data_IF_436733487238
#
_entry.id   IF_436733487238
#
_cell.length_a   1.000
_cell.length_b   1.000
_cell.length_c   1.000
_cell.angle_alpha   90.00
_cell.angle_beta   90.00
_cell.angle_gamma   90.00
#
_symmetry.space_group_name_H-M   'P 1'
#
loop_
_entity.id
_entity.type
_entity.pdbx_description
1 polymer ?
#
# COMPACT_ATOMS: atom_id res chain seq x y z
N UNK A 1 -9.34 -4.90 38.61
CA UNK A 1 -8.59 -4.70 38.03
C UNK A 1 -8.56 -3.31 37.37
N UNK A 2 -8.03 -1.95 38.07
CA UNK A 2 -8.06 -0.90 37.09
C UNK A 2 -6.82 -1.18 36.26
N UNK A 3 -6.57 -1.69 35.22
CA UNK A 3 -5.45 -0.86 34.37
C UNK A 3 -5.50 0.21 34.30
N UNK A 4 -4.66 1.27 34.55
CA UNK A 4 -4.40 2.36 33.82
C UNK A 4 -3.83 2.11 32.31
N UNK A 5 -4.69 2.78 31.37
CA UNK A 5 -3.94 3.01 30.13
C UNK A 5 -2.79 3.94 29.89
N UNK A 6 -1.56 3.62 30.48
CA UNK A 6 -0.58 4.39 30.19
C UNK A 6 -0.29 5.31 28.82
N UNK A 7 0.03 6.54 28.66
CA UNK A 7 -0.31 7.02 27.15
C UNK A 7 1.21 6.43 27.00
N UNK A 8 1.64 6.07 25.70
CA UNK A 8 3.19 6.17 25.04
C UNK A 8 3.88 7.27 25.20
N UNK A 9 3.27 8.32 25.05
CA UNK A 9 3.78 9.87 24.92
C UNK A 9 4.46 9.71 26.73
N UNK A 10 4.10 9.23 27.76
CA UNK A 10 4.24 9.51 29.13
C UNK A 10 5.54 8.30 29.42
N UNK A 11 5.00 6.85 28.91
CA UNK A 11 6.46 6.24 28.84
C UNK A 11 7.55 6.89 28.20
N UNK A 12 7.51 7.61 26.98
CA UNK A 12 8.73 7.87 26.35
C UNK A 12 9.39 9.57 26.95
N UNK A 13 8.60 10.28 27.87
CA UNK A 13 8.66 11.11 28.50
C UNK A 13 9.93 11.04 30.04
N UNK A 14 9.17 9.74 30.49
CA UNK A 14 10.26 9.10 31.98
C UNK A 14 10.88 8.16 30.72
N UNK A 15 11.35 7.61 30.04
CA UNK A 15 12.65 7.09 29.63
C UNK A 15 13.68 8.35 28.94
N UNK A 16 13.64 9.33 28.74
CA UNK A 16 13.99 10.35 28.39
C UNK A 16 14.94 11.08 30.11
N UNK A 17 13.49 11.52 31.10
CA UNK A 17 13.98 11.84 32.34
C UNK A 17 15.14 10.78 33.28
N UNK A 18 14.60 9.34 33.07
CA UNK A 18 15.64 8.01 33.33
C UNK A 18 16.73 8.38 32.70
N UNK A 19 17.30 8.35 31.17
CA UNK A 19 18.68 8.65 30.79
C UNK A 19 19.14 9.70 30.67
N UNK A 20 18.18 11.46 31.22
CA UNK A 20 18.95 12.22 31.79
C UNK A 20 19.93 12.43 33.11
N UNK A 21 19.00 11.93 33.82
CA UNK A 21 18.95 11.19 35.76
C UNK A 21 20.43 10.98 35.94
N UNK A 22 20.51 9.97 34.80
CA UNK A 22 22.06 8.51 34.78
C UNK A 22 23.16 9.20 33.86
N UNK A 23 23.34 10.31 33.52
CA UNK A 23 24.03 11.11 32.63
C UNK A 23 24.22 10.51 31.64
N UNK A 24 23.40 9.39 31.13
CA UNK A 24 23.23 9.21 29.45
C UNK A 24 23.43 10.20 28.27
N UNK A 25 23.27 10.98 28.60
CA UNK A 25 23.59 12.21 27.15
C UNK A 25 23.77 11.96 26.15
N UNK A 26 24.49 11.29 25.67
CA UNK A 26 24.76 10.77 24.44
C UNK A 26 23.91 10.06 23.69
N UNK A 27 22.78 9.23 24.64
CA UNK A 27 21.78 8.05 24.28
C UNK A 27 20.17 8.98 24.58
N UNK A 28 20.17 9.57 25.28
CA UNK A 28 19.43 10.32 25.48
C UNK A 28 19.07 11.54 24.55
N UNK A 29 20.34 11.63 23.67
CA UNK A 29 19.81 12.93 22.79
C UNK A 29 19.79 12.26 21.25
N UNK A 30 20.14 10.92 21.34
CA UNK A 30 20.01 10.04 20.54
C UNK A 30 18.47 9.78 20.31
N UNK A 31 18.21 9.63 21.52
CA UNK A 31 16.33 8.68 21.54
C UNK A 31 15.92 9.80 21.44
N UNK A 32 16.05 11.22 22.00
CA UNK A 32 15.28 12.05 21.29
C UNK A 32 15.24 12.65 20.05
N UNK A 33 15.98 12.59 19.29
CA UNK A 33 16.23 12.94 17.88
C UNK A 33 15.23 11.49 17.14
N UNK A 34 16.22 10.32 17.51
CA UNK A 34 14.89 8.96 16.79
C UNK A 34 13.56 9.28 17.19
N UNK A 35 12.78 9.67 18.46
CA UNK A 35 11.49 10.08 18.62
C UNK A 35 10.76 11.30 17.88
N UNK A 36 11.73 12.03 17.99
CA UNK A 36 11.50 13.59 16.76
C UNK A 36 10.78 13.41 15.49
N UNK A 37 12.19 12.46 14.80
CA UNK A 37 12.04 11.80 13.82
C UNK A 37 10.96 10.89 13.25
N UNK A 38 10.53 9.83 14.10
CA UNK A 38 9.32 9.16 14.16
C UNK A 38 7.99 9.49 14.25
N UNK A 39 7.53 10.68 14.80
CA UNK A 39 6.97 11.75 15.02
C UNK A 39 6.49 12.13 14.29
N UNK A 40 7.33 12.83 12.83
CA UNK A 40 7.44 13.28 12.06
C UNK A 40 6.84 12.59 11.10
N UNK A 41 7.61 11.61 10.94
CA UNK A 41 7.65 10.38 9.93
C UNK A 41 5.77 9.74 10.05
N UNK A 42 5.43 9.98 11.04
CA UNK A 42 3.69 9.33 11.23
C UNK A 42 3.32 11.29 11.15
N UNK A 43 3.05 11.87 11.16
CA UNK A 43 2.99 13.17 10.85
C UNK A 43 2.70 13.20 9.31
N UNK A 44 3.71 13.35 8.59
CA UNK A 44 4.00 12.92 7.16
C UNK A 44 3.15 12.04 6.45
N UNK A 45 2.73 10.92 7.04
CA UNK A 45 2.05 9.81 6.40
C UNK A 45 0.89 10.45 6.59
N UNK A 46 0.32 10.71 7.85
CA UNK A 46 -1.44 11.07 8.17
C UNK A 46 -1.28 12.36 7.34
N UNK A 47 -1.05 13.12 7.01
CA UNK A 47 -1.16 14.56 6.41
C UNK A 47 -1.50 14.16 4.55
N UNK A 48 -0.33 12.98 4.47
CA UNK A 48 -0.58 12.05 2.64
C UNK A 48 -1.88 11.76 3.09
N UNK A 49 -2.21 10.92 3.94
CA UNK A 49 -3.72 9.94 3.83
C UNK A 49 -5.02 10.90 3.80
N UNK A 50 -4.86 11.65 4.62
CA UNK A 50 -6.04 12.95 4.73
C UNK A 50 -5.81 13.34 3.51
N UNK A 51 -4.87 13.90 2.63
CA UNK A 51 -4.67 14.70 1.28
C UNK A 51 -5.38 13.55 0.38
N UNK A 52 -5.64 12.41 0.19
CA UNK A 52 -6.18 11.76 -1.07
C UNK A 52 -6.87 11.14 -0.37
N UNK A 53 -7.10 10.98 0.92
CA UNK A 53 -8.86 10.92 1.04
C UNK A 53 -9.18 9.10 1.10
N UNK A 54 -8.27 8.36 1.64
CA UNK A 54 -8.45 7.02 1.67
C UNK A 54 -7.46 6.96 2.90
N UNK A 55 -8.25 6.12 3.77
CA UNK A 55 -7.71 5.60 5.25
C UNK A 55 -6.89 3.95 4.82
N UNK A 56 -7.84 3.66 3.94
CA UNK A 56 -6.85 1.95 3.75
C UNK A 56 -5.24 1.99 3.11
N UNK A 57 -5.25 3.35 2.50
CA UNK A 57 -3.79 3.68 2.19
C UNK A 57 -2.75 3.58 3.73
N UNK A 58 -2.90 4.06 4.46
CA UNK A 58 -2.08 4.03 5.37
C UNK A 58 -1.43 3.09 6.28
N UNK A 59 -2.18 1.47 5.68
CA UNK A 59 -1.17 0.66 6.06
C UNK A 59 0.22 -0.06 5.26
N UNK A 60 -0.25 0.55 3.55
CA UNK A 60 0.37 0.71 2.93
C UNK A 60 1.83 1.34 2.93
N UNK A 61 1.42 2.86 3.77
CA UNK A 61 2.36 3.65 3.59
C UNK A 61 3.25 3.27 5.05
N UNK A 62 2.63 2.46 6.09
CA UNK A 62 3.57 2.03 7.08
C UNK A 62 4.64 0.83 6.80
N UNK A 63 3.63 0.20 5.73
CA UNK A 63 4.77 -1.25 5.56
C UNK A 63 5.93 -0.63 4.79
N UNK A 64 5.67 0.80 3.79
CA UNK A 64 6.61 1.06 3.07
C UNK A 64 7.57 1.73 4.06
N UNK A 65 7.01 2.52 4.67
CA UNK A 65 8.15 3.18 5.95
C UNK A 65 8.78 2.30 6.43
N UNK A 66 8.81 1.11 6.96
CA UNK A 66 9.19 0.30 7.75
C UNK A 66 10.37 -0.79 6.51
N UNK A 67 10.01 -0.78 5.25
CA UNK A 67 10.66 -1.58 4.39
C UNK A 67 11.63 -0.60 4.00
N UNK A 68 11.53 0.19 3.87
CA UNK A 68 12.50 2.02 3.15
C UNK A 68 12.69 3.31 4.31
N UNK A 69 13.32 2.86 5.45
CA UNK A 69 13.26 4.00 6.58
C UNK A 69 14.11 5.13 5.89
N UNK A 70 14.75 4.97 5.11
CA UNK A 70 15.47 6.17 5.38
C UNK A 70 15.17 7.22 3.95
N UNK A 71 13.85 6.64 3.16
CA UNK A 71 12.80 7.63 1.96
C UNK A 71 11.62 8.19 3.19
N UNK A 72 12.36 9.66 2.74
CA UNK A 72 11.07 10.66 3.42
C UNK A 72 9.62 10.50 2.20
N UNK A 73 8.98 10.28 2.83
CA UNK A 73 7.67 10.46 2.71
C UNK A 73 7.29 12.17 2.66
N UNK A 74 7.79 13.12 3.12
CA UNK A 74 7.28 14.43 3.19
C UNK A 74 8.15 14.99 1.51
N UNK A 75 8.44 14.18 1.06
CA UNK A 75 8.49 14.63 -0.28
C UNK A 75 8.37 14.28 -1.55
N UNK A 76 7.44 13.07 -1.31
CA UNK A 76 6.12 12.48 -1.56
C UNK A 76 4.79 13.47 -1.69
N UNK A 77 4.96 13.66 -0.76
CA UNK A 77 3.71 14.87 0.00
C UNK A 77 3.92 15.57 -0.67
N UNK A 78 5.09 16.69 -0.86
CA UNK A 78 5.27 18.04 -1.60
C UNK A 78 5.19 17.63 -2.59
N UNK A 79 5.35 16.65 -3.30
CA UNK A 79 5.38 16.47 -5.06
C UNK A 79 3.65 16.11 -5.37
N UNK A 80 3.36 15.26 -4.81
CA UNK A 80 2.03 15.42 -4.98
C UNK A 80 1.00 16.16 -4.90
N UNK A 81 1.19 17.12 -3.62
CA UNK A 81 0.25 18.50 -3.14
C UNK A 81 0.70 19.36 -4.44
N UNK A 82 1.34 19.77 -5.16
CA UNK A 82 1.87 20.41 -6.28
C UNK A 82 1.23 19.82 -7.53
N UNK A 83 1.25 18.58 -7.45
CA UNK A 83 0.58 18.36 -9.06
C UNK A 83 -0.97 18.22 -8.72
N UNK A 84 -1.52 17.84 -7.50
CA UNK A 84 -2.99 17.45 -7.04
C UNK A 84 -4.08 18.63 -7.56
N UNK A 85 -5.15 18.41 -8.25
CA UNK A 85 -6.01 19.52 -8.21
C UNK A 85 -7.30 19.07 -7.58
N UNK A 86 -8.25 20.27 -7.27
CA UNK A 86 -9.92 20.60 -6.32
C UNK A 86 -10.56 19.28 -7.40
N UNK A 87 -11.18 18.29 -6.83
CA UNK A 87 -12.19 18.11 -7.68
C UNK A 87 -11.55 16.55 -8.11
N UNK A 88 -10.54 16.01 -8.25
CA UNK A 88 -10.12 14.72 -8.57
C UNK A 88 -10.66 13.74 -8.08
N UNK A 89 -11.01 12.41 -8.45
CA UNK A 89 -11.76 11.52 -7.94
C UNK A 89 -10.27 10.29 -6.99
N UNK A 90 -10.81 9.62 -6.49
CA UNK A 90 -9.85 9.03 -5.39
C UNK A 90 -9.02 8.11 -6.36
N UNK A 91 -9.66 7.41 -7.48
CA UNK A 91 -8.72 6.76 -8.02
C UNK A 91 -7.77 7.62 -8.74
N UNK A 92 -8.20 8.81 -9.70
CA UNK A 92 -7.16 9.87 -9.86
C UNK A 92 -5.92 10.32 -8.97
N UNK A 93 -6.39 10.65 -7.44
CA UNK A 93 -5.08 11.00 -6.53
C UNK A 93 -4.45 9.39 -6.35
N UNK A 94 -4.96 8.55 -6.45
CA UNK A 94 -3.82 7.37 -5.89
C UNK A 94 -3.22 7.15 -7.34
N UNK A 95 -3.32 7.54 -8.32
CA UNK A 95 -2.68 6.79 -9.81
C UNK A 95 -1.66 8.53 -9.27
N UNK A 96 -1.92 9.56 -9.12
CA UNK A 96 -0.88 10.84 -9.40
C UNK A 96 0.03 10.50 -8.12
N UNK A 97 -0.10 9.85 -6.84
CA UNK A 97 0.54 9.59 -5.79
C UNK A 97 1.58 8.59 -6.22
N UNK A 98 1.03 7.24 -7.59
CA UNK A 98 1.89 5.99 -7.68
C UNK A 98 3.03 7.16 -8.69
N UNK A 99 2.32 8.06 -9.60
CA UNK A 99 3.53 8.67 -10.56
C UNK A 99 4.25 9.57 -9.89
N UNK A 100 3.58 10.02 -8.83
CA UNK A 100 4.65 11.44 -8.07
C UNK A 100 5.78 10.56 -7.39
N UNK A 101 5.27 9.47 -6.78
CA UNK A 101 6.48 8.06 -6.40
C UNK A 101 7.18 8.07 -7.53
N UNK A 102 6.94 7.28 -8.73
CA UNK A 102 8.08 7.15 -9.93
C UNK A 102 9.36 8.17 -10.37
N UNK A 103 7.87 9.37 -10.28
CA UNK A 103 9.31 10.48 -10.60
C UNK A 103 10.24 11.14 -9.79
N UNK A 104 9.82 10.35 -8.48
CA UNK A 104 11.33 11.04 -7.30
C UNK A 104 12.42 10.33 -7.85
N UNK A 105 12.61 8.54 -8.46
CA UNK A 105 13.28 7.78 -8.93
C UNK A 105 14.97 8.72 -9.62
N UNK A 106 15.70 8.24 -8.70
CA UNK A 106 17.07 8.78 -9.07
C UNK A 106 18.03 7.48 -8.91
N UNK A 107 19.17 8.25 -9.45
CA UNK A 107 20.43 7.26 -9.54
C UNK A 107 20.99 6.86 -8.02
N UNK A 108 20.54 8.01 -7.19
CA UNK A 108 20.92 7.85 -5.55
C UNK A 108 20.13 7.29 -5.30
N UNK A 109 18.49 7.52 -5.27
CA UNK A 109 17.32 7.25 -4.62
C UNK A 109 16.80 6.27 -5.31
N UNK A 110 17.48 4.40 -5.69
CA UNK A 110 16.68 4.05 -6.87
C UNK A 110 15.28 3.39 -6.44
N UNK A 111 15.29 3.27 -4.82
CA UNK A 111 14.10 2.64 -4.25
C UNK A 111 12.99 3.39 -4.16
N UNK A 112 12.90 4.27 -4.84
CA UNK A 112 11.40 5.07 -5.02
C UNK A 112 10.35 4.53 -6.20
N UNK A 113 11.50 3.22 -7.40
CA UNK A 113 10.54 2.89 -8.15
C UNK A 113 10.24 1.36 -7.51
N UNK A 114 10.89 0.90 -5.93
CA UNK A 114 9.74 0.04 -5.77
C UNK A 114 8.59 0.63 -4.97
N UNK A 115 8.86 1.57 -4.71
CA UNK A 115 7.76 2.44 -3.59
C UNK A 115 6.99 2.77 -4.44
N UNK A 116 6.96 3.07 -5.46
CA UNK A 116 5.82 3.32 -6.79
C UNK A 116 5.21 2.26 -7.27
N UNK A 117 6.10 0.53 -7.27
CA UNK A 117 5.33 -0.35 -7.16
C UNK A 117 4.80 -0.94 -6.56
N UNK A 118 4.77 -0.56 -5.53
CA UNK A 118 3.67 -0.83 -3.84
C UNK A 118 2.42 -0.44 -4.18
N UNK A 119 2.53 1.66 -4.39
CA UNK A 119 1.41 2.57 -4.69
C UNK A 119 0.42 1.33 -6.06
N UNK A 120 1.29 1.68 -6.94
CA UNK A 120 0.80 0.82 -8.04
C UNK A 120 -0.23 -0.63 -7.88
N UNK A 121 0.61 -1.01 -7.60
CA UNK A 121 -0.24 -2.89 -6.50
C UNK A 121 -1.44 -2.43 -5.95
N UNK A 122 -1.24 -1.16 -5.10
CA UNK A 122 -2.46 -1.10 -4.59
C UNK A 122 -3.64 -0.56 -5.28
N UNK A 123 -2.85 0.34 -5.98
CA UNK A 123 -4.19 0.83 -7.20
C UNK A 123 -4.95 -0.01 -7.75
N UNK A 124 -4.26 -0.95 -8.50
CA UNK A 124 -4.41 -2.37 -8.78
C UNK A 124 -5.46 -3.61 -7.94
N UNK A 125 -5.70 -3.14 -6.93
CA UNK A 125 -5.93 -4.24 -5.73
C UNK A 125 -7.34 -3.08 -5.60
N UNK A 126 -7.56 -2.07 -5.49
CA UNK A 126 -8.59 -1.10 -5.32
C UNK A 126 -9.54 -0.93 -6.65
N UNK A 127 -9.16 -1.14 -7.57
CA UNK A 127 -9.35 -1.23 -8.75
C UNK A 127 -10.15 -2.66 -9.30
N UNK A 128 -9.54 -3.62 -8.76
CA UNK A 128 -10.18 -5.24 -8.75
C UNK A 128 -10.94 -5.42 -7.61
N UNK A 129 -10.84 -4.37 -6.43
CA UNK A 129 -11.84 -4.73 -5.21
C UNK A 129 -13.26 -3.94 -5.89
N UNK A 130 -13.65 -3.13 -6.49
CA UNK A 130 -14.08 -1.93 -7.35
C UNK A 130 -15.12 -2.99 -7.78
N UNK A 131 -14.79 -3.40 -9.20
CA UNK A 131 -14.86 -4.48 -9.96
C UNK A 131 -15.45 -5.80 -9.61
N UNK A 132 -14.92 -6.50 -8.62
CA UNK A 132 -15.58 -7.11 -7.96
C UNK A 132 -16.80 -7.09 -7.13
N UNK A 133 -17.19 -5.98 -6.18
CA UNK A 133 -18.16 -5.56 -5.67
C UNK A 133 -19.14 -5.23 -6.61
N UNK A 134 -18.69 -4.41 -7.49
CA UNK A 134 -19.84 -3.82 -8.70
C UNK A 134 -20.48 -5.80 -9.50
N UNK A 135 -19.92 -6.72 -9.49
CA UNK A 135 -20.14 -7.74 -10.64
C UNK A 135 -20.78 -8.80 -9.18
N UNK A 136 -20.73 -8.35 -7.69
CA UNK A 136 -21.09 -9.37 -6.60
C UNK A 136 -20.15 -10.15 -6.63
N UNK A 137 -19.09 -10.30 -7.22
CA UNK A 137 -18.52 -11.46 -6.98
C UNK A 137 -17.74 -11.55 -5.58
N UNK A 138 -17.80 -12.67 -4.99
CA UNK A 138 -17.71 -12.65 -3.41
C UNK A 138 -16.52 -14.01 -3.04
N UNK A 139 -16.25 -14.81 -4.12
CA UNK A 139 -15.30 -15.56 -4.25
C UNK A 139 -14.59 -15.98 -4.83
N UNK A 140 -13.15 -16.87 -4.73
CA UNK A 140 -12.61 -17.01 -5.86
C UNK A 140 -13.16 -17.99 -7.28
N UNK A 141 -14.08 -19.23 -6.66
CA UNK A 141 -14.81 -19.56 -7.57
C UNK A 141 -15.87 -18.63 -8.55
N UNK A 142 -16.61 -17.73 -7.93
CA UNK A 142 -16.78 -17.21 -8.47
C UNK A 142 -16.53 -15.96 -9.47
N UNK A 143 -15.31 -15.64 -9.18
CA UNK A 143 -14.40 -15.28 -10.45
C UNK A 143 -14.10 -16.22 -11.06
N UNK A 144 -13.57 -17.29 -11.13
CA UNK A 144 -13.01 -18.32 -12.23
C UNK A 144 -14.73 -18.18 -12.94
N UNK A 145 -15.77 -18.50 -12.37
CA UNK A 145 -16.86 -18.65 -13.13
C UNK A 145 -17.44 -17.74 -14.11
N UNK A 146 -16.87 -16.58 -13.69
CA UNK A 146 -17.53 -15.15 -14.33
C UNK A 146 -16.81 -15.22 -15.47
N UNK A 147 -15.32 -15.59 -15.12
CA UNK A 147 -14.54 -15.61 -16.51
C UNK A 147 -14.24 -16.65 -17.16
N UNK A 148 -15.15 -17.59 -16.92
CA UNK A 148 -15.13 -18.97 -18.16
C UNK A 148 -16.54 -18.35 -18.68
N UNK A 149 -17.52 -17.89 -17.99
CA UNK A 149 -18.65 -17.26 -19.22
C UNK A 149 -18.31 -16.08 -19.63
N UNK A 150 -17.47 -15.40 -19.52
CA UNK A 150 -16.89 -14.41 -20.40
C UNK A 150 -16.04 -14.92 -21.68
N UNK A 151 -15.45 -16.08 -21.35
CA UNK A 151 -14.98 -16.84 -22.83
C UNK A 151 -13.56 -16.95 -22.19
N UNK A 152 -13.35 -15.86 -21.59
CA UNK A 152 -11.56 -15.48 -20.99
C UNK A 152 -10.92 -16.81 -20.55
N UNK A 153 -11.57 -17.61 -19.69
CA UNK A 153 -10.92 -18.88 -19.25
C UNK A 153 -11.59 -20.29 -19.35
N UNK A 154 -11.22 -21.55 -20.06
CA UNK A 154 -11.62 -22.27 -20.38
C UNK A 154 -12.56 -22.94 -19.05
N UNK A 155 -14.08 -23.68 -19.73
CA UNK A 155 -15.14 -24.65 -19.13
C UNK A 155 -14.24 -25.51 -18.19
N UNK A 156 -13.28 -26.49 -18.70
CA UNK A 156 -12.36 -27.46 -18.50
C UNK A 156 -12.35 -27.32 -16.68
N UNK A 157 -11.67 -26.11 -16.20
CA UNK A 157 -11.39 -25.47 -14.82
C UNK A 157 -12.34 -26.31 -13.94
N UNK A 158 -13.99 -25.83 -14.09
CA UNK A 158 -14.82 -25.97 -13.00
C UNK A 158 -15.92 -27.47 -13.59
N UNK A 159 -15.38 -28.02 -14.78
CA UNK A 159 -15.78 -29.52 -15.08
C UNK A 159 -14.58 -30.49 -14.36
N UNK A 160 -13.56 -30.40 -14.25
CA UNK A 160 -11.99 -31.40 -13.15
C UNK A 160 -12.27 -31.02 -11.69
N UNK A 161 -12.61 -29.60 -11.03
CA UNK A 161 -12.02 -28.93 -9.81
C UNK A 161 -13.36 -28.83 -9.52
N UNK A 162 -13.70 -29.13 -8.21
CA UNK A 162 -14.76 -28.90 -7.12
C UNK A 162 -14.60 -27.43 -6.76
N UNK A 163 -15.77 -26.83 -6.47
CA UNK A 163 -15.97 -25.28 -5.74
C UNK A 163 -15.19 -25.27 -4.35
N UNK A 164 -15.11 -26.45 -3.71
CA UNK A 164 -14.60 -26.58 -2.73
C UNK A 164 -12.54 -26.34 -2.87
N UNK A 165 -12.24 -26.85 -4.08
CA UNK A 165 -10.84 -27.20 -4.66
C UNK A 165 -9.95 -26.04 -4.95
N UNK A 166 -11.33 -25.04 -5.86
CA UNK A 166 -11.09 -23.55 -6.41
C UNK A 166 -10.78 -23.01 -5.48
N UNK A 167 -11.89 -22.49 -4.45
CA UNK A 167 -11.95 -22.07 -3.12
C UNK A 167 -10.22 -22.13 -2.04
N UNK A 168 -9.64 -23.28 -2.17
CA UNK A 168 -8.61 -24.10 -1.95
C UNK A 168 -7.48 -22.91 -2.22
N UNK A 169 -7.74 -23.24 -3.40
CA UNK A 169 -6.54 -22.61 -4.27
C UNK A 169 -6.27 -20.88 -3.58
N UNK A 170 -7.02 -20.24 -3.40
CA UNK A 170 -7.41 -18.81 -3.36
C UNK A 170 -6.35 -18.69 -2.10
N UNK A 171 -6.70 -19.77 -1.15
CA UNK A 171 -5.92 -19.30 0.47
C UNK A 171 -4.38 -19.76 0.47
N UNK A 172 -4.02 -20.34 -1.08
CA UNK A 172 -2.59 -20.83 -1.53
C UNK A 172 -1.97 -18.81 -2.28
N UNK A 173 -2.24 -18.46 -2.57
CA UNK A 173 -1.73 -17.11 -3.25
C UNK A 173 -1.53 -15.95 -2.43
N UNK A 174 -0.23 -16.02 -2.70
CA UNK A 174 0.57 -15.30 -1.38
C UNK A 174 0.35 -13.40 -1.86
N UNK A 175 -0.53 -12.76 -1.48
CA UNK A 175 -0.58 -10.79 -2.31
C UNK A 175 1.15 -10.24 -1.32
N UNK A 176 1.30 -10.78 -0.56
CA UNK A 176 2.89 -10.40 -0.25
C UNK A 176 4.21 -10.21 -1.61
N UNK A 177 3.63 -10.99 -2.15
CA UNK A 177 4.81 -11.23 -2.59
C UNK A 177 4.97 -10.18 -4.02
N UNK A 178 3.35 -9.30 -4.09
CA UNK A 178 3.14 -8.34 -5.10
C UNK A 178 4.17 -7.13 -4.68
N UNK A 179 4.68 -7.26 -3.26
CA UNK A 179 5.97 -6.06 -3.32
C UNK A 179 7.26 -6.51 -3.54
N UNK A 180 7.30 -7.66 -4.43
CA UNK A 180 8.99 -7.74 -5.64
C UNK A 180 8.94 -6.53 -6.54
N UNK A 181 7.52 -6.67 -7.19
CA UNK A 181 7.86 -5.58 -8.46
C UNK A 181 8.13 -4.12 -8.00
N UNK A 182 8.95 -3.53 -8.97
CA UNK A 182 9.20 -2.66 -9.26
C UNK A 182 8.16 -1.84 -10.03
N UNK A 183 7.96 -0.41 -10.31
CA UNK A 183 6.78 0.18 -10.93
C UNK A 183 6.73 -0.44 -12.32
N UNK A 184 8.03 -0.02 -12.96
CA UNK A 184 8.16 -0.30 -14.55
C UNK A 184 7.40 -2.13 -14.50
N UNK A 185 8.47 -2.69 -14.07
CA UNK A 185 7.78 -4.28 -14.05
C UNK A 185 6.24 -4.89 -14.08
N UNK A 186 5.55 -4.01 -12.86
CA UNK A 186 4.02 -4.09 -12.54
C UNK A 186 2.96 -2.87 -13.78
N UNK A 187 3.43 -1.86 -14.25
CA UNK A 187 3.27 -1.25 -15.20
C UNK A 187 2.98 -1.99 -16.32
N UNK A 188 4.10 -2.65 -16.47
CA UNK A 188 4.11 -3.36 -17.97
C UNK A 188 3.43 -4.88 -18.08
N UNK A 189 3.39 -5.63 -16.79
CA UNK A 189 1.96 -6.28 -16.33
C UNK A 189 0.82 -5.90 -16.45
N UNK A 190 0.39 -4.73 -15.75
CA UNK A 190 -0.74 -4.01 -15.83
C UNK A 190 -1.28 -3.83 -16.86
N UNK A 191 -0.36 -3.20 -18.37
CA UNK A 191 -1.02 -3.25 -19.48
C UNK A 191 -1.34 -3.94 -20.51
N UNK A 192 -0.30 -5.00 -20.18
CA UNK A 192 0.10 -6.03 -21.19
C UNK A 192 -0.78 -7.78 -20.60
N UNK A 193 -0.69 -7.92 -19.46
CA UNK A 193 -1.21 -9.68 -19.15
C UNK A 193 -1.98 -9.15 -18.16
N UNK A 194 -2.86 -8.54 -17.71
CA UNK A 194 -3.57 -9.14 -16.46
C UNK A 194 -4.86 -8.96 -17.69
N UNK A 195 -5.70 -9.43 -16.69
CA UNK A 195 -6.99 -10.05 -17.45
C UNK A 195 -7.93 -8.72 -17.83
N UNK A 196 -8.81 -8.75 -18.55
CA UNK A 196 -9.75 -7.68 -18.53
C UNK A 196 -10.74 -8.39 -19.17
N UNK A 197 -11.93 -7.71 -18.92
CA UNK A 197 -13.45 -8.16 -20.31
C UNK A 197 -13.04 -7.12 -21.64
N UNK A 198 -13.94 -7.70 -22.40
CA UNK A 198 -14.14 -6.91 -23.52
C UNK A 198 -14.00 -5.91 -23.53
N UNK A 199 -14.52 -4.88 -22.24
CA UNK A 199 -14.97 -3.46 -22.32
C UNK A 199 -14.01 -2.80 -21.17
N UNK A 200 -12.77 -3.64 -21.24
CA UNK A 200 -10.99 -2.48 -20.90
C UNK A 200 -11.43 -3.09 -19.27
N UNK A 201 -12.32 -3.92 -18.40
CA UNK A 201 -12.58 -3.76 -17.06
C UNK A 201 -11.40 -4.72 -17.02
N UNK A 202 -10.67 -4.45 -15.43
CA UNK A 202 -9.60 -5.30 -15.12
C UNK A 202 -10.31 -6.52 -14.13
N UNK A 203 -9.91 -7.19 -14.00
CA UNK A 203 -10.94 -8.55 -13.81
C UNK A 203 -10.20 -9.30 -12.63
N UNK A 204 -8.45 -9.27 -13.14
CA UNK A 204 -7.60 -9.93 -12.53
C UNK A 204 -6.17 -9.62 -12.89
#
# INVERSE_FOLDING_TARGET
DGRQEVDVEEIQDTVEKILMKNEKYNVAKSYILYREKRTQMRNDRLELVKLIGDEELEDVLVDIQKSYPDYDLKRLYEKFSTMSKDGQSLKDRIALLTRSSAELTTKEEPNWERIAGRLLSYSIACDLKATEEKLGLTSFYQKISYMIEQGLYGAYILENYSHKEVDEIASLIDNTRNNLFTYSGLDLLSQRYLIRNHQHVLLE
#
